data_IF_743322543136
#
_entry.id   IF_743322543136
#
_cell.length_a   1.000
_cell.length_b   1.000
_cell.length_c   1.000
_cell.angle_alpha   90.00
_cell.angle_beta   90.00
_cell.angle_gamma   90.00
#
_symmetry.space_group_name_H-M   'P 1'
#
loop_
_entity.id
_entity.type
_entity.pdbx_description
1 polymer ?
#
# COMPACT_ATOMS: atom_id res chain seq x y z
N UNK A 1 -16.97 23.99 -10.05
CA UNK A 1 -16.64 23.03 -8.90
C UNK A 1 -15.51 22.36 -9.93
N UNK A 2 -14.24 21.84 -9.25
CA UNK A 2 -13.00 21.80 -9.71
C UNK A 2 -12.88 20.02 -9.46
N UNK A 3 -12.99 19.26 -10.37
CA UNK A 3 -12.72 17.90 -9.85
C UNK A 3 -11.65 18.11 -10.60
N UNK A 4 -10.65 17.48 -9.07
CA UNK A 4 -9.50 16.94 -9.32
C UNK A 4 -8.94 15.83 -9.92
N UNK A 5 -9.90 15.31 -10.81
CA UNK A 5 -9.69 13.85 -11.55
C UNK A 5 -9.66 14.46 -13.15
N UNK A 6 -10.11 15.77 -13.43
CA UNK A 6 -9.34 16.21 -14.26
C UNK A 6 -7.92 17.05 -14.70
N UNK A 7 -7.53 16.93 -13.39
CA UNK A 7 -6.19 17.10 -13.73
C UNK A 7 -4.94 16.32 -14.06
N UNK A 8 -5.69 14.46 -13.96
CA UNK A 8 -4.81 13.55 -14.19
C UNK A 8 -4.15 13.18 -12.74
N UNK A 9 -4.73 13.44 -11.76
CA UNK A 9 -4.58 12.79 -10.73
C UNK A 9 -5.16 11.71 -9.73
N UNK A 10 -5.08 10.57 -10.31
CA UNK A 10 -5.14 9.00 -9.18
C UNK A 10 -5.20 8.56 -8.53
N UNK A 11 -6.13 8.63 -7.17
CA UNK A 11 -5.97 8.04 -5.97
C UNK A 11 -5.64 6.56 -6.46
N UNK A 12 -4.31 6.34 -5.69
CA UNK A 12 -3.52 4.63 -5.91
C UNK A 12 -4.99 3.94 -5.09
N UNK A 13 -5.42 2.89 -5.46
CA UNK A 13 -5.97 2.16 -4.53
C UNK A 13 -5.54 0.93 -4.18
N UNK A 14 -4.68 0.63 -2.62
CA UNK A 14 -4.33 -0.35 -2.61
C UNK A 14 -4.94 -1.17 -1.41
N UNK A 15 -5.92 -0.67 -1.04
CA UNK A 15 -6.72 -1.37 0.20
C UNK A 15 -7.11 -2.77 0.26
N UNK A 16 -5.98 -3.82 0.08
CA UNK A 16 -6.62 -5.33 -0.35
C UNK A 16 -5.30 -5.80 -1.30
N UNK A 17 -4.25 -5.27 -1.95
CA UNK A 17 -3.44 -5.63 -2.75
C UNK A 17 -2.30 -6.27 -2.32
N UNK A 18 -1.44 -7.09 -2.89
CA UNK A 18 0.13 -7.46 -2.08
C UNK A 18 1.07 -6.29 -2.01
N UNK A 19 1.64 -6.59 -1.04
CA UNK A 19 2.59 -5.20 -0.74
C UNK A 19 3.65 -5.17 -1.97
N UNK A 20 3.67 -3.61 -2.29
CA UNK A 20 4.85 -3.84 -3.14
C UNK A 20 5.67 -2.86 -3.41
N UNK A 21 7.02 -2.82 -3.37
CA UNK A 21 8.11 -2.03 -2.41
C UNK A 21 8.47 -0.93 -4.09
N UNK A 22 7.77 -0.97 -4.91
CA UNK A 22 7.73 -0.07 -5.83
C UNK A 22 6.65 1.20 -5.97
N UNK A 23 5.69 0.62 -5.20
CA UNK A 23 4.22 1.46 -5.33
C UNK A 23 3.76 2.13 -4.25
N UNK A 24 4.32 0.81 -2.84
CA UNK A 24 3.51 1.47 -1.48
C UNK A 24 5.56 1.45 -0.32
N UNK A 25 5.00 2.01 0.32
CA UNK A 25 5.89 2.36 1.81
C UNK A 25 5.15 1.68 2.45
N UNK A 26 6.03 0.45 3.49
CA UNK A 26 5.49 -0.13 4.23
C UNK A 26 5.90 0.40 5.27
N UNK A 27 5.16 1.38 6.20
CA UNK A 27 5.36 1.97 8.01
C UNK A 27 5.16 1.32 8.87
N UNK A 28 4.73 0.07 9.11
CA UNK A 28 4.65 -0.52 9.91
C UNK A 28 4.19 -1.72 9.60
N UNK A 29 4.74 -3.34 9.93
CA UNK A 29 4.49 -4.63 10.09
C UNK A 29 3.27 -4.80 11.27
N UNK A 30 2.93 -5.09 10.92
CA UNK A 30 1.57 -6.26 12.03
C UNK A 30 1.16 -7.64 11.73
N UNK A 31 0.90 -8.29 13.25
CA UNK A 31 0.35 -9.64 12.93
C UNK A 31 -0.76 -9.65 11.96
N UNK A 32 -0.48 -10.66 10.87
CA UNK A 32 -1.31 -10.93 9.81
C UNK A 32 -0.81 -11.65 8.75
N UNK A 33 -1.80 -11.67 7.61
CA UNK A 33 -1.35 -12.52 6.16
C UNK A 33 0.03 -11.99 6.07
N UNK A 34 0.97 -13.16 5.59
CA UNK A 34 2.39 -12.53 5.00
C UNK A 34 2.11 -11.62 3.74
N UNK A 35 3.13 -10.66 3.58
CA UNK A 35 3.05 -10.18 2.48
C UNK A 35 1.79 -9.16 2.02
N UNK A 36 0.74 -9.01 2.82
CA UNK A 36 -0.82 -8.55 2.63
C UNK A 36 -0.42 -7.17 2.91
N UNK A 37 -1.31 -6.12 2.14
CA UNK A 37 -1.34 -4.81 3.42
C UNK A 37 -2.78 -5.11 4.02
N UNK A 38 -2.94 -4.92 5.22
CA UNK A 38 -3.59 -5.35 6.42
C UNK A 38 -4.26 -3.68 6.50
N UNK A 39 -3.65 -2.72 6.33
CA UNK A 39 -4.57 -0.85 6.42
C UNK A 39 -3.68 0.02 5.69
N UNK A 40 -4.49 0.89 4.59
CA UNK A 40 -3.69 1.85 4.33
C UNK A 40 -3.98 3.33 5.29
N UNK A 41 -2.34 3.24 5.79
CA UNK A 41 -2.13 4.84 6.94
C UNK A 41 -2.49 5.97 5.63
N UNK A 42 -2.12 6.19 4.90
CA UNK A 42 -1.94 7.33 3.83
C UNK A 42 -2.18 6.61 2.23
N UNK A 43 -2.87 7.13 1.37
CA UNK A 43 -3.14 7.04 0.19
C UNK A 43 -2.30 7.20 -0.66
N UNK A 44 -1.69 6.49 -1.38
CA UNK A 44 -0.62 6.92 -2.93
C UNK A 44 -1.38 7.61 -3.63
N UNK A 45 -0.83 8.26 -4.94
CA UNK A 45 -1.45 9.25 -5.85
C UNK A 45 -0.51 9.25 -6.36
N UNK A 46 -1.17 8.99 -7.85
CA UNK A 46 -0.43 9.48 -9.00
C UNK A 46 -0.83 10.61 -10.30
N UNK A 47 -0.20 10.67 -10.96
CA UNK A 47 0.07 12.00 -11.75
C UNK A 47 0.38 11.87 -13.23
N UNK A 48 -0.79 11.57 -14.04
CA UNK A 48 -0.15 11.59 -15.62
C UNK A 48 0.56 10.11 -15.68
N UNK A 49 0.56 8.85 -14.77
CA UNK A 49 1.11 7.88 -15.02
C UNK A 49 2.82 8.01 -14.13
N UNK A 50 3.09 8.98 -13.15
CA UNK A 50 4.22 8.99 -12.74
C UNK A 50 3.52 8.47 -11.10
N UNK A 51 4.44 8.23 -10.54
CA UNK A 51 4.19 8.29 -9.09
C UNK A 51 4.45 9.92 -8.14
N UNK A 52 3.26 9.88 -7.95
CA UNK A 52 3.67 11.61 -7.15
C UNK A 52 4.19 11.04 -5.75
N UNK A 53 3.51 10.19 -5.46
CA UNK A 53 3.37 9.61 -3.72
C UNK A 53 2.73 8.21 -3.18
N UNK A 54 4.17 7.52 -2.77
CA UNK A 54 4.12 5.95 -2.68
C UNK A 54 2.61 5.86 -1.56
N UNK A 55 1.72 5.05 -1.29
CA UNK A 55 0.94 4.61 -0.28
C UNK A 55 1.59 4.10 0.58
N UNK A 56 1.55 5.05 2.06
CA UNK A 56 1.87 4.02 3.40
C UNK A 56 1.02 2.99 3.71
N UNK A 57 1.04 2.18 3.73
CA UNK A 57 0.50 0.84 4.18
C UNK A 57 1.15 0.12 5.64
N UNK A 58 0.62 -0.48 5.99
CA UNK A 58 0.76 -1.50 7.20
C UNK A 58 0.58 -2.82 6.20
N UNK A 59 1.88 -3.43 6.58
CA UNK A 59 1.84 -4.51 5.93
C UNK A 59 1.57 -5.99 7.02
N UNK A 60 1.25 -7.11 6.86
CA UNK A 60 1.02 -8.48 7.85
C UNK A 60 2.18 -8.98 7.66
N UNK A 61 2.96 -9.05 8.37
CA UNK A 61 3.66 -10.26 8.68
C UNK A 61 2.97 -11.76 9.53
N UNK A 62 2.84 -12.85 8.99
CA UNK A 62 2.70 -13.92 9.53
C UNK A 62 3.99 -14.37 10.52
N UNK A 63 3.62 -14.46 11.96
CA UNK A 63 4.53 -15.39 12.44
C UNK A 63 5.04 -16.72 12.08
N UNK A 64 6.21 -17.10 11.58
CA UNK A 64 6.75 -17.99 10.89
C UNK A 64 6.52 -19.28 12.32
N UNK A 65 5.47 -20.02 12.58
CA UNK A 65 6.21 -20.93 12.64
C UNK A 65 7.21 -21.89 12.39
N UNK A 66 8.64 -21.04 12.67
CA UNK A 66 9.61 -22.66 12.46
C UNK A 66 9.31 -23.70 13.64
N UNK A 67 8.34 -24.41 12.74
CA UNK A 67 8.21 -25.96 13.06
C UNK A 67 9.61 -26.48 12.56
N UNK A 68 10.65 -26.21 13.44
CA UNK A 68 11.65 -26.78 13.87
C UNK A 68 11.56 -27.70 14.22
N UNK A 69 11.54 -29.16 13.11
CA UNK A 69 11.82 -31.05 13.63
C UNK A 69 12.59 -30.88 15.09
#
# INVERSE_FOLDING_TARGET
MATLKAAGLEEMHTESRQFDPYLHEAVKTEDGEDGKILAVVQKGYMFKGKVLRHAKVIVGRKPERTDKE
#
